data_IF_388723774869
#
_entry.id   IF_388723774869
#
_cell.length_a   1.000
_cell.length_b   1.000
_cell.length_c   1.000
_cell.angle_alpha   90.00
_cell.angle_beta   90.00
_cell.angle_gamma   90.00
#
_symmetry.space_group_name_H-M   'P 1'
#
loop_
_entity.id
_entity.type
_entity.pdbx_description
1 polymer ?
#
# COMPACT_ATOMS: atom_id res chain seq x y z
N UNK A 1 -3.83 -3.52 -20.07
CA UNK A 1 -4.65 -3.97 -18.08
C UNK A 1 -5.72 -3.04 -18.18
N UNK A 2 -6.79 -3.52 -18.27
CA UNK A 2 -7.91 -2.16 -17.75
C UNK A 2 -7.45 -1.97 -16.54
N UNK A 3 -7.94 -0.58 -16.34
CA UNK A 3 -7.54 0.25 -14.37
C UNK A 3 -8.74 -0.96 -13.30
N UNK A 4 -8.52 -1.61 -12.89
CA UNK A 4 -9.21 -2.66 -11.56
C UNK A 4 -9.20 -1.08 -10.96
N UNK A 5 -10.72 -0.83 -10.59
CA UNK A 5 -11.07 0.52 -9.86
C UNK A 5 -11.60 -0.36 -8.49
N UNK A 6 -12.34 0.30 -7.84
CA UNK A 6 -12.86 -0.33 -6.59
C UNK A 6 -13.98 -0.91 -6.68
N UNK A 7 -14.76 -2.11 -5.75
CA UNK A 7 -16.20 -2.13 -6.21
C UNK A 7 -17.26 -1.11 -5.98
N UNK A 8 -18.08 -1.20 -7.40
CA UNK A 8 -19.10 -0.15 -6.97
C UNK A 8 -20.13 -0.10 -6.05
N UNK A 9 -20.39 -0.81 -5.30
CA UNK A 9 -20.92 -0.61 -4.19
C UNK A 9 -20.05 -0.70 -2.82
N UNK A 10 -18.82 -0.71 -3.13
CA UNK A 10 -18.02 -0.34 -2.03
C UNK A 10 -17.59 1.01 -1.22
N UNK A 11 -18.68 1.56 -0.22
CA UNK A 11 -18.66 2.85 0.14
C UNK A 11 -17.42 2.73 1.96
N UNK A 12 -16.90 3.43 1.98
CA UNK A 12 -15.82 3.60 3.10
C UNK A 12 -16.88 3.84 4.25
N UNK A 13 -16.96 3.74 5.46
CA UNK A 13 -17.93 3.70 6.65
C UNK A 13 -16.75 3.62 8.11
N UNK A 14 -17.22 3.93 9.27
CA UNK A 14 -16.46 4.12 10.34
C UNK A 14 -16.46 2.28 10.36
N UNK A 15 -17.76 1.79 10.09
CA UNK A 15 -17.22 0.30 10.89
C UNK A 15 -16.19 -0.55 9.85
N UNK A 16 -16.31 -0.42 8.50
CA UNK A 16 -14.89 -0.58 7.58
C UNK A 16 -13.66 0.30 8.31
N UNK A 17 -13.00 1.32 8.18
CA UNK A 17 -12.28 1.64 9.28
C UNK A 17 -11.60 0.90 10.31
N UNK A 18 -12.23 0.93 11.10
CA UNK A 18 -12.23 0.29 12.50
C UNK A 18 -12.05 -1.32 12.26
N UNK A 19 -12.62 -1.63 11.49
CA UNK A 19 -12.24 -3.51 11.25
C UNK A 19 -10.77 -3.43 10.53
N UNK A 20 -10.60 -2.55 9.54
CA UNK A 20 -8.82 -2.31 8.83
C UNK A 20 -7.58 -2.35 9.87
N UNK A 21 -8.22 -1.53 11.28
CA UNK A 21 -7.51 -1.10 11.99
C UNK A 21 -7.36 -2.35 13.18
N UNK A 22 -8.19 -3.15 13.29
CA UNK A 22 -8.67 -3.96 14.70
C UNK A 22 -7.82 -5.27 13.50
N UNK A 23 -7.88 -5.14 12.21
CA UNK A 23 -6.95 -6.26 11.51
C UNK A 23 -5.34 -5.97 11.40
N UNK A 24 -4.95 -4.51 11.35
CA UNK A 24 -3.45 -4.24 11.60
C UNK A 24 -2.86 -4.39 12.62
N UNK A 25 -3.66 -5.03 13.90
CA UNK A 25 -2.88 -5.50 14.93
C UNK A 25 -2.44 -7.25 14.80
N UNK A 26 -3.09 -7.38 13.70
CA UNK A 26 -3.39 -8.71 13.83
C UNK A 26 -2.12 -9.51 12.47
N UNK A 27 -1.31 -8.37 12.27
CA UNK A 27 -0.61 -8.58 10.99
C UNK A 27 0.98 -7.94 11.68
N UNK A 28 1.64 -9.08 12.47
CA UNK A 28 2.51 -8.37 13.75
C UNK A 28 4.33 -8.47 13.03
N UNK A 29 4.27 -8.61 11.21
CA UNK A 29 5.30 -7.79 10.31
C UNK A 29 5.08 -6.83 10.47
N UNK A 30 4.02 -5.65 9.96
CA UNK A 30 4.01 -4.51 9.76
C UNK A 30 3.34 -3.79 10.87
N UNK A 31 3.10 -4.28 11.97
CA UNK A 31 2.80 -3.55 13.02
C UNK A 31 4.18 -3.39 14.24
N UNK A 32 5.06 -4.42 14.24
CA UNK A 32 6.43 -4.62 14.77
C UNK A 32 7.43 -3.62 14.25
N UNK A 33 7.65 -3.54 12.84
CA UNK A 33 7.82 -2.08 12.33
C UNK A 33 7.78 -0.65 12.18
N UNK A 34 6.20 -0.56 12.31
CA UNK A 34 5.60 0.68 12.97
C UNK A 34 6.15 0.42 13.80
N UNK A 35 6.32 -0.02 15.47
CA UNK A 35 6.39 0.14 16.24
C UNK A 35 8.04 0.22 16.62
N UNK A 36 9.03 -0.39 15.63
CA UNK A 36 10.34 -0.26 15.65
C UNK A 36 11.03 1.37 15.12
N UNK A 37 9.82 1.75 14.29
CA UNK A 37 9.74 3.36 13.55
C UNK A 37 9.21 4.13 14.55
N UNK A 38 8.55 4.20 15.73
CA UNK A 38 7.86 4.87 16.65
C UNK A 38 8.43 5.14 17.72
N UNK A 39 9.27 4.05 18.26
CA UNK A 39 10.39 3.99 19.12
C UNK A 39 11.71 4.33 18.33
N UNK A 40 12.29 4.36 16.86
CA UNK A 40 13.33 5.18 16.95
C UNK A 40 13.15 6.69 16.55
N UNK A 41 11.76 7.05 16.14
CA UNK A 41 11.61 8.36 16.23
C UNK A 41 11.23 9.00 17.09
N UNK A 42 10.85 8.85 18.15
CA UNK A 42 10.03 9.14 19.42
C UNK A 42 10.88 9.27 20.66
N UNK A 43 11.86 8.01 20.67
CA UNK A 43 12.84 7.69 21.98
C UNK A 43 13.88 7.87 21.79
N UNK A 44 14.45 7.56 20.78
CA UNK A 44 16.14 7.07 20.07
C UNK A 44 16.47 7.97 19.42
N UNK A 45 15.74 8.72 18.76
CA UNK A 45 16.36 10.09 17.54
C UNK A 45 15.10 10.78 17.41
N UNK A 46 14.49 11.48 18.58
CA UNK A 46 13.28 12.57 18.12
C UNK A 46 13.92 13.63 17.28
N UNK A 47 15.03 14.34 17.51
CA UNK A 47 15.17 15.37 16.81
C UNK A 47 16.12 15.03 15.38
N UNK A 48 16.32 16.23 15.00
CA UNK A 48 16.80 15.85 13.10
C UNK A 48 18.19 17.36 13.42
N UNK A 49 19.02 16.72 14.29
CA UNK A 49 20.19 17.80 14.65
C UNK A 49 21.13 17.16 14.71
N UNK A 50 21.27 15.62 14.42
CA UNK A 50 22.73 14.93 13.83
C UNK A 50 22.93 14.34 12.74
N UNK A 51 23.86 14.14 11.83
CA UNK A 51 23.50 13.22 10.79
C UNK A 51 22.99 12.36 10.90
N UNK A 52 24.22 11.51 12.49
CA UNK A 52 23.84 10.20 12.70
C UNK A 52 22.24 9.57 12.57
N UNK A 53 21.66 10.70 13.63
CA UNK A 53 20.20 10.39 14.18
C UNK A 53 19.41 10.55 12.53
N UNK A 54 19.64 11.40 12.00
CA UNK A 54 18.77 11.12 10.25
C UNK A 54 19.40 10.15 9.65
N UNK A 55 20.44 9.99 9.40
CA UNK A 55 20.86 8.37 8.95
C UNK A 55 20.39 7.27 9.02
N UNK A 56 20.30 6.54 10.88
CA UNK A 56 19.57 5.90 11.36
C UNK A 56 17.90 5.78 11.11
N UNK A 57 17.53 6.94 11.17
CA UNK A 57 15.74 6.94 10.56
C UNK A 57 15.63 6.76 8.99
N UNK A 58 16.46 7.43 8.51
CA UNK A 58 16.44 7.16 6.80
C UNK A 58 16.79 6.03 6.47
N UNK A 59 17.60 5.19 7.11
CA UNK A 59 17.91 4.09 6.60
C UNK A 59 17.00 2.97 7.00
N UNK A 60 16.41 3.33 8.32
CA UNK A 60 15.30 2.13 8.45
C UNK A 60 14.39 2.35 7.79
N UNK A 61 13.72 4.08 7.68
CA UNK A 61 12.29 4.17 6.69
C UNK A 61 12.42 3.44 5.20
N UNK A 62 13.54 4.03 4.27
CA UNK A 62 14.28 3.25 3.60
C UNK A 62 14.00 1.79 3.21
N UNK A 63 14.27 0.63 4.09
CA UNK A 63 14.34 -0.76 4.34
C UNK A 63 12.73 -0.92 4.51
N UNK A 64 12.37 -0.36 5.82
CA UNK A 64 10.77 -0.91 6.36
C UNK A 64 10.03 -0.69 5.18
N UNK A 65 9.81 0.64 4.44
CA UNK A 65 8.81 0.71 3.07
C UNK A 65 9.22 0.71 2.16
N UNK A 66 10.64 0.16 1.88
CA UNK A 66 11.30 -0.15 0.18
C UNK A 66 11.18 0.83 -0.70
N UNK A 67 11.46 2.21 0.14
CA UNK A 67 11.45 3.33 -0.75
C UNK A 67 12.64 3.12 -2.36
N UNK A 68 13.29 2.01 -2.00
CA UNK A 68 14.41 2.05 -3.22
C UNK A 68 15.41 3.33 -2.91
N UNK A 69 15.69 3.78 -1.97
CA UNK A 69 16.40 5.15 -2.02
C UNK A 69 17.95 4.29 -2.00
N UNK A 70 19.06 4.44 -2.86
CA UNK A 70 20.14 3.78 -2.78
C UNK A 70 21.39 4.67 -2.47
N UNK A 71 21.55 6.27 -2.38
CA UNK A 71 21.70 7.07 -2.06
C UNK A 71 21.57 7.78 -0.60
N UNK A 72 21.13 7.11 0.96
CA UNK A 72 20.75 7.66 1.90
C UNK A 72 21.44 8.30 2.25
N UNK A 73 23.20 9.18 2.24
CA UNK A 73 23.49 9.72 3.12
C UNK A 73 23.36 10.88 2.06
N UNK A 74 22.55 10.83 0.99
CA UNK A 74 22.95 12.63 0.36
C UNK A 74 21.65 12.93 0.74
N UNK A 75 20.31 12.14 1.45
CA UNK A 75 19.13 12.56 1.77
C UNK A 75 19.13 12.94 2.73
N UNK A 76 20.07 12.58 3.76
CA UNK A 76 20.36 12.96 5.43
C UNK A 76 21.15 13.94 5.61
N UNK A 77 22.25 14.21 4.64
CA UNK A 77 22.56 15.72 4.66
C UNK A 77 21.64 16.62 3.98
N UNK A 78 21.12 16.35 2.90
CA UNK A 78 19.68 17.22 2.70
C UNK A 78 18.78 17.51 3.91
N UNK A 79 18.17 16.83 4.34
CA UNK A 79 17.17 16.98 5.44
C UNK A 79 17.73 17.61 6.89
N UNK A 80 19.30 17.27 7.04
CA UNK A 80 19.74 18.12 8.72
C UNK A 80 19.95 19.38 7.84
N UNK A 81 20.53 19.33 7.12
CA UNK A 81 20.63 20.83 5.93
C UNK A 81 19.25 22.20 6.29
N UNK A 82 17.57 21.38 6.38
CA UNK A 82 16.62 22.02 5.82
C UNK A 82 16.25 22.06 7.67
N UNK A 83 17.46 22.22 8.94
CA UNK A 83 16.67 22.18 10.48
C UNK A 83 15.55 22.26 10.65
N UNK A 84 14.72 21.00 10.04
CA UNK A 84 13.32 20.59 10.23
C UNK A 84 12.12 20.47 10.86
N UNK A 85 12.79 20.68 12.62
CA UNK A 85 12.40 19.86 13.52
C UNK A 85 10.81 21.38 14.18
N UNK A 86 11.59 22.33 13.89
CA UNK A 86 10.44 23.57 14.21
C UNK A 86 9.18 23.77 13.26
N UNK A 87 9.75 23.40 11.71
CA UNK A 87 8.67 23.36 10.81
C UNK A 87 7.47 22.27 11.21
N UNK A 88 8.13 20.87 11.49
CA UNK A 88 7.66 19.60 11.53
C UNK A 88 6.32 19.69 12.62
N UNK A 89 6.84 20.16 13.80
CA UNK A 89 6.54 20.98 15.20
C UNK A 89 5.15 22.24 14.76
N UNK A 90 5.36 22.40 13.54
CA UNK A 90 4.22 23.15 13.38
C UNK A 90 2.99 22.86 12.41
N UNK A 91 3.51 21.90 11.83
CA UNK A 91 2.90 21.08 10.81
C UNK A 91 2.97 21.78 9.26
N UNK A 92 4.24 22.57 8.86
CA UNK A 92 4.29 22.80 7.79
C UNK A 92 4.29 22.42 6.81
N UNK A 93 3.30 21.95 5.64
CA UNK A 93 2.74 21.07 4.71
C UNK A 93 3.94 21.31 3.23
N UNK A 94 4.68 22.65 3.35
CA UNK A 94 5.60 22.45 2.56
C UNK A 94 7.10 22.00 2.48
N UNK A 95 7.12 22.05 3.42
CA UNK A 95 8.56 21.21 4.29
C UNK A 95 8.73 19.24 3.31
N UNK A 96 7.41 18.77 3.21
CA UNK A 96 7.40 18.04 2.06
C UNK A 96 8.11 17.93 0.83
N UNK A 97 7.54 18.85 0.19
CA UNK A 97 8.24 19.39 -0.48
C UNK A 97 9.72 19.61 -0.59
N UNK A 98 10.26 20.46 0.32
CA UNK A 98 11.72 21.02 0.26
C UNK A 98 12.22 19.64 0.60
N UNK A 99 11.80 18.50 1.48
CA UNK A 99 12.53 17.02 1.70
C UNK A 99 12.66 16.30 0.27
N UNK A 100 11.59 16.47 0.03
CA UNK A 100 11.19 15.39 -1.40
C UNK A 100 12.32 16.20 -2.88
N UNK A 101 12.37 17.13 -2.95
CA UNK A 101 13.71 17.81 -4.03
C UNK A 101 15.47 17.85 -3.36
N UNK A 102 15.78 16.85 -3.52
CA UNK A 102 17.19 16.73 -3.81
C UNK A 102 18.31 16.81 -5.04
N UNK A 103 19.09 17.50 -4.63
CA UNK A 103 20.09 18.21 -6.29
C UNK A 103 20.96 17.42 -6.05
N UNK A 104 21.48 16.77 -6.58
CA UNK A 104 23.13 16.05 -6.90
C UNK A 104 23.83 16.49 -8.23
N UNK A 105 24.29 17.75 -8.27
CA UNK A 105 25.18 18.32 -9.05
C UNK A 105 23.66 19.15 -10.21
N UNK A 106 23.83 18.88 -10.90
CA UNK A 106 22.85 19.28 -12.37
C UNK A 106 21.44 18.13 -12.49
N UNK A 107 21.12 17.42 -11.08
CA UNK A 107 20.10 16.25 -11.66
C UNK A 107 19.18 16.87 -10.03
N UNK A 108 18.11 17.27 -10.24
CA UNK A 108 16.70 17.08 -9.06
C UNK A 108 16.22 15.37 -9.30
N UNK A 109 16.66 15.15 -7.78
CA UNK A 109 15.72 13.93 -7.51
C UNK A 109 14.66 14.06 -6.62
N UNK A 110 13.58 13.50 -7.23
CA UNK A 110 12.26 13.76 -6.59
C UNK A 110 11.50 12.58 -5.49
N UNK A 111 11.71 12.58 -4.08
CA UNK A 111 11.45 11.69 -2.87
C UNK A 111 10.48 11.43 -2.37
N UNK A 112 9.24 11.91 -3.13
CA UNK A 112 7.81 12.50 -2.59
C UNK A 112 7.28 11.60 -1.59
N UNK A 113 7.26 10.24 -2.00
CA UNK A 113 6.96 9.35 -0.95
C UNK A 113 7.54 8.68 0.07
N UNK A 114 8.57 9.02 0.25
CA UNK A 114 9.67 9.16 1.11
C UNK A 114 9.29 10.17 2.09
N UNK A 115 9.58 11.53 1.54
CA UNK A 115 9.38 12.68 2.51
C UNK A 115 7.87 12.72 3.09
N UNK A 116 6.89 12.22 3.13
CA UNK A 116 5.71 11.90 3.48
C UNK A 116 5.78 10.62 4.51
N UNK A 117 6.61 9.78 4.70
CA UNK A 117 6.58 8.97 5.61
C UNK A 117 7.52 9.71 6.50
N UNK A 118 8.47 10.17 6.04
CA UNK A 118 9.90 10.60 6.83
C UNK A 118 8.87 11.97 7.94
N UNK A 119 8.05 12.63 7.20
CA UNK A 119 6.94 13.80 8.18
C UNK A 119 5.94 13.25 8.99
N UNK A 120 5.23 12.19 8.20
CA UNK A 120 4.60 11.31 9.43
C UNK A 120 5.32 10.73 10.68
N UNK A 121 6.27 10.20 10.24
CA UNK A 121 6.93 9.18 11.36
C UNK A 121 7.32 10.16 12.77
N UNK A 122 7.71 11.42 12.16
CA UNK A 122 7.45 12.57 13.25
C UNK A 122 6.51 13.47 13.50
N UNK A 123 5.43 13.31 12.88
CA UNK A 123 4.05 14.14 13.48
C UNK A 123 2.70 13.48 12.18
N UNK A 124 2.48 12.18 13.70
CA UNK A 124 1.51 11.14 12.37
C UNK A 124 0.00 11.78 12.32
N UNK A 125 -0.17 12.49 13.22
CA UNK A 125 -1.51 13.47 13.37
C UNK A 125 -1.34 14.35 12.21
N UNK A 126 -0.71 15.11 12.08
CA UNK A 126 -0.05 16.37 10.70
C UNK A 126 -0.14 16.37 9.33
N UNK A 127 0.59 14.63 8.82
CA UNK A 127 1.14 14.57 7.74
C UNK A 127 0.33 13.47 6.93
N UNK A 128 -0.13 13.04 6.49
CA UNK A 128 -0.73 11.33 5.55
C UNK A 128 0.64 10.99 4.91
N UNK A 129 0.86 9.59 4.92
CA UNK A 129 1.76 9.20 4.10
C UNK A 129 0.79 9.18 2.55
N UNK A 130 2.08 9.28 1.21
CA UNK A 130 1.76 9.35 -0.12
C UNK A 130 2.04 7.67 -0.36
N UNK A 131 1.06 6.83 -0.93
CA UNK A 131 1.82 6.38 -1.34
C UNK A 131 1.08 5.46 -2.65
N UNK A 132 1.30 4.84 -3.92
CA UNK A 132 0.26 4.25 -4.15
C UNK A 132 -0.52 3.78 -4.61
N UNK A 133 -1.07 2.60 -3.11
CA UNK A 133 -2.35 2.15 -2.83
C UNK A 133 -3.34 3.13 -2.23
N UNK A 134 -2.97 4.16 -1.43
CA UNK A 134 -3.59 5.27 -0.96
C UNK A 134 -3.98 6.45 -2.18
N UNK A 135 -3.19 6.44 -3.41
CA UNK A 135 -3.55 7.29 -4.72
C UNK A 135 -4.45 6.58 -5.17
N UNK A 136 -4.25 4.75 -5.33
CA UNK A 136 -5.87 4.44 -6.39
C UNK A 136 -6.90 4.68 -6.05
N UNK A 137 -7.09 4.32 -3.91
CA UNK A 137 -8.30 3.71 -3.48
C UNK A 137 -8.92 5.76 -3.56
N UNK A 138 -7.88 6.89 -3.40
CA UNK A 138 -8.98 8.16 -3.38
C UNK A 138 -9.08 8.37 -5.05
N UNK A 139 -8.36 8.13 -5.74
CA UNK A 139 -8.69 8.50 -7.36
C UNK A 139 -9.92 7.49 -7.72
N UNK A 140 -9.81 6.07 -7.46
CA UNK A 140 -11.24 5.67 -7.86
C UNK A 140 -12.55 5.71 -7.37
N UNK A 141 -12.26 6.52 -5.83
CA UNK A 141 -13.38 6.89 -5.03
C UNK A 141 -14.16 8.41 -5.88
N UNK A 142 -12.61 8.86 -5.57
CA UNK A 142 -12.96 10.54 -6.27
C UNK A 142 -14.24 10.73 -7.49
N UNK A 143 -13.49 9.62 -8.76
CA UNK A 143 -14.18 9.44 -9.77
C UNK A 143 -15.75 8.72 -9.59
N UNK A 144 -15.94 7.99 -8.84
CA UNK A 144 -17.44 7.76 -8.58
C UNK A 144 -18.10 8.63 -7.54
N UNK A 145 -17.99 9.40 -6.38
CA UNK A 145 -18.61 10.01 -5.55
C UNK A 145 -18.09 11.55 -5.88
N UNK A 146 -17.33 11.88 -6.45
CA UNK A 146 -17.04 13.28 -6.80
C UNK A 146 -16.86 13.68 -5.06
N UNK A 147 -16.12 13.36 -3.69
CA UNK A 147 -15.59 13.89 -2.44
C UNK A 147 -15.02 14.99 -2.31
N UNK A 148 -13.56 15.14 -3.52
CA UNK A 148 -13.13 16.22 -3.21
C UNK A 148 -12.81 16.60 -5.04
N UNK A 149 -12.59 18.35 -4.75
CA UNK A 149 -12.48 18.85 -5.86
C UNK A 149 -10.77 18.88 -6.64
N UNK A 150 -10.37 18.17 -5.76
CA UNK A 150 -8.57 17.96 -6.52
C UNK A 150 -8.82 17.03 -7.09
N UNK A 151 -7.77 17.57 -8.45
CA UNK A 151 -7.67 16.75 -9.47
C UNK A 151 -6.56 15.66 -9.02
N UNK A 152 -6.47 14.34 -9.89
CA UNK A 152 -5.87 13.64 -9.81
C UNK A 152 -4.07 13.60 -9.80
N UNK A 153 -3.72 15.18 -10.69
CA UNK A 153 -2.58 15.17 -11.03
C UNK A 153 -1.81 16.25 -10.18
N UNK A 154 -3.32 16.62 -9.45
CA UNK A 154 -2.46 17.66 -8.10
C UNK A 154 -2.34 16.82 -6.72
N UNK A 155 -3.00 15.85 -6.69
CA UNK A 155 -2.35 14.41 -5.06
C UNK A 155 -0.71 14.88 -5.32
N UNK A 156 0.04 14.99 -6.11
CA UNK A 156 1.70 15.12 -6.37
C UNK A 156 2.04 16.38 -5.71
N UNK A 157 1.16 17.25 -5.43
CA UNK A 157 1.11 18.61 -4.61
C UNK A 157 0.99 18.07 -3.03
N UNK A 158 1.88 18.26 -2.21
CA UNK A 158 1.19 17.80 -0.66
C UNK A 158 0.40 18.16 0.12
N UNK A 159 0.25 19.92 -0.25
CA UNK A 159 -1.32 20.29 0.13
C UNK A 159 -2.64 19.91 0.29
N UNK A 160 -2.36 19.45 -1.66
CA UNK A 160 -3.50 18.97 -2.01
C UNK A 160 -4.29 17.73 -1.63
N UNK A 161 -3.13 17.06 -1.53
CA UNK A 161 -3.30 15.81 -0.85
C UNK A 161 -3.99 15.61 0.56
N UNK A 162 -3.07 16.22 1.12
CA UNK A 162 -3.91 16.60 2.94
C UNK A 162 -5.83 17.29 2.33
N UNK A 163 -5.60 17.92 1.38
CA UNK A 163 -7.21 18.20 1.38
C UNK A 163 -8.06 16.93 0.59
N UNK A 164 -7.51 16.40 0.08
CA UNK A 164 -8.29 15.10 -0.51
C UNK A 164 -8.55 14.29 0.88
N UNK A 165 -7.53 13.66 1.53
CA UNK A 165 -7.62 13.36 2.65
C UNK A 165 -8.52 13.74 3.87
N UNK A 166 -8.78 15.01 3.95
CA UNK A 166 -9.49 15.95 4.71
C UNK A 166 -11.11 15.80 4.14
N UNK A 167 -11.01 16.30 2.76
CA UNK A 167 -12.38 15.77 1.80
C UNK A 167 -12.83 14.40 2.06
N UNK A 168 -12.19 13.58 1.99
CA UNK A 168 -12.13 12.32 2.40
C UNK A 168 -12.84 11.75 3.35
N UNK A 169 -12.20 12.05 4.26
CA UNK A 169 -12.47 12.29 5.79
C UNK A 169 -14.11 12.82 6.06
N UNK A 170 -14.42 13.78 5.56
CA UNK A 170 -15.76 14.42 5.99
C UNK A 170 -16.40 13.61 5.21
N UNK A 171 -16.26 13.75 3.86
CA UNK A 171 -17.53 12.88 3.09
C UNK A 171 -18.18 11.82 3.39
N UNK A 172 -16.94 10.83 3.60
CA UNK A 172 -17.21 9.62 4.39
C UNK A 172 -17.65 9.49 5.73
N UNK A 173 -17.56 10.42 6.51
CA UNK A 173 -17.88 10.67 8.51
C UNK A 173 -16.81 9.80 8.94
N UNK A 174 -15.78 9.84 9.05
CA UNK A 174 -14.43 9.28 9.04
C UNK A 174 -13.45 10.10 10.23
N UNK A 175 -14.36 11.22 10.29
CA UNK A 175 -13.28 12.40 11.11
C UNK A 175 -13.45 11.99 12.70
N UNK A 176 -13.99 10.85 12.94
CA UNK A 176 -13.40 10.02 14.39
C UNK A 176 -12.34 9.57 14.42
N UNK A 177 -11.35 9.46 13.24
CA UNK A 177 -9.86 8.63 13.12
C UNK A 177 -9.04 9.68 12.73
N UNK A 178 -7.68 9.68 13.19
CA UNK A 178 -6.98 10.61 13.05
C UNK A 178 -5.76 10.26 11.54
N UNK A 179 -5.08 10.97 11.24
CA UNK A 179 -4.66 10.93 10.18
C UNK A 179 -3.82 9.35 9.99
N UNK A 180 -3.03 9.06 10.58
CA UNK A 180 -2.16 8.00 11.04
C UNK A 180 -3.22 6.63 10.76
N UNK A 181 -4.26 6.39 11.85
CA UNK A 181 -5.28 5.63 11.15
C UNK A 181 -6.35 5.63 10.21
N UNK A 182 -6.39 7.05 9.27
CA UNK A 182 -6.90 7.33 7.96
C UNK A 182 -5.90 6.49 7.28
N UNK A 183 -4.32 6.64 6.91
CA UNK A 183 -3.43 6.18 6.11
C UNK A 183 -3.34 4.88 5.94
N UNK A 184 -3.32 4.16 7.60
CA UNK A 184 -3.43 2.64 7.59
C UNK A 184 -4.43 1.89 7.13
N UNK A 185 -5.67 2.44 7.16
CA UNK A 185 -7.12 2.24 6.32
C UNK A 185 -6.72 2.30 5.49
N UNK A 186 -6.80 3.24 4.52
CA UNK A 186 -6.11 3.83 3.02
C UNK A 186 -5.51 2.84 2.53
N UNK A 187 -4.12 2.77 2.83
CA UNK A 187 -2.96 1.76 2.39
C UNK A 187 -3.52 0.11 2.17
N UNK A 188 -4.09 -0.35 3.82
CA UNK A 188 -4.86 -1.27 3.62
C UNK A 188 -5.56 -2.12 2.55
N UNK A 189 -7.06 -0.96 2.51
CA UNK A 189 -8.00 -1.28 1.82
C UNK A 189 -7.22 -1.36 0.09
N UNK A 190 -6.37 -0.13 -0.08
CA UNK A 190 -5.47 -0.22 -1.62
C UNK A 190 -4.66 -1.34 -1.82
N UNK A 191 -3.93 -1.93 -0.74
CA UNK A 191 -3.55 -3.33 -1.17
C UNK A 191 -4.38 -4.13 -1.16
N UNK A 192 -5.40 -4.33 -0.46
CA UNK A 192 -6.62 -5.19 -0.30
C UNK A 192 -7.06 -5.73 -2.43
N UNK A 193 -7.16 -4.50 -2.33
CA UNK A 193 -8.06 -4.81 -4.34
C UNK A 193 -6.71 -4.30 -4.99
N UNK A 194 -5.84 -3.69 -4.90
CA UNK A 194 -5.15 -3.33 -6.04
C UNK A 194 -3.56 -4.01 -6.12
N UNK A 195 -3.47 -4.65 -4.93
CA UNK A 195 -2.04 -5.79 -5.26
C UNK A 195 -2.57 -7.04 -5.98
N UNK A 196 -1.83 -7.04 -7.29
CA UNK A 196 -1.82 -7.90 -8.45
C UNK A 196 -1.62 -9.59 -7.51
N UNK A 197 -0.75 -9.75 -6.67
CA UNK A 197 -0.74 -10.28 -5.80
C UNK A 197 -1.77 -11.24 -4.45
N UNK A 198 -2.38 -10.28 -4.02
CA UNK A 198 -3.50 -10.09 -2.97
C UNK A 198 -4.27 -11.37 -3.14
N UNK A 199 -4.39 -12.04 -4.10
CA UNK A 199 -5.72 -13.74 -3.81
C UNK A 199 -4.43 -14.68 -3.72
N UNK A 200 -2.68 -14.60 -4.35
CA UNK A 200 -2.54 -15.95 -3.68
C UNK A 200 -1.95 -15.83 -2.84
N UNK A 201 -1.41 -14.58 -2.06
CA UNK A 201 -1.31 -14.35 -0.42
C UNK A 201 -2.24 -15.13 0.46
N UNK A 202 -3.30 -14.43 -0.06
CA UNK A 202 -4.85 -14.94 1.20
C UNK A 202 -4.78 -16.85 1.07
N UNK A 203 -4.78 -17.38 0.11
CA UNK A 203 -4.64 -18.34 0.01
C UNK A 203 -3.22 -19.23 0.42
N UNK A 204 -2.62 -18.55 0.56
CA UNK A 204 -0.92 -19.14 1.02
C UNK A 204 -0.77 -19.27 2.58
N UNK A 205 -1.47 -18.01 2.81
CA UNK A 205 -1.43 -17.75 4.47
C UNK A 205 -2.06 -18.93 5.23
N UNK A 206 -3.10 -19.53 4.34
CA UNK A 206 -4.14 -20.52 5.41
C UNK A 206 -5.30 -19.79 5.57
N UNK A 207 -5.77 -18.12 5.33
CA UNK A 207 -6.71 -17.89 5.54
C UNK A 207 -7.96 -18.85 5.33
N UNK A 208 -8.91 -20.08 5.94
CA UNK A 208 -9.58 -20.98 5.78
C UNK A 208 -11.09 -20.35 6.01
N UNK A 209 -11.48 -19.57 6.86
CA UNK A 209 -12.66 -19.07 7.12
C UNK A 209 -13.11 -17.90 6.41
N UNK A 210 -13.75 -17.63 5.90
CA UNK A 210 -14.70 -16.00 5.51
C UNK A 210 -14.94 -15.61 6.84
N UNK A 211 -14.32 -14.16 7.33
CA UNK A 211 -14.52 -13.88 7.96
C UNK A 211 -15.52 -12.84 8.32
N UNK A 212 -16.24 -12.03 6.91
CA UNK A 212 -17.09 -11.88 6.87
C UNK A 212 -18.77 -11.85 7.03
N UNK A 213 -19.37 -11.48 7.16
CA UNK A 213 -20.92 -11.83 7.55
C UNK A 213 -21.51 -11.94 6.20
N UNK A 214 -22.79 -12.65 5.61
CA UNK A 214 -23.01 -13.10 4.80
C UNK A 214 -23.79 -11.65 3.86
N UNK A 215 -24.19 -10.72 4.44
CA UNK A 215 -24.65 -9.78 4.00
C UNK A 215 -23.77 -8.22 3.45
N UNK A 216 -22.06 -8.87 3.86
CA UNK A 216 -21.08 -8.27 3.85
C UNK A 216 -20.65 -7.96 2.53
N UNK A 217 -20.20 -7.16 1.41
CA UNK A 217 -19.92 -7.08 0.25
C UNK A 217 -18.40 -7.79 0.20
N UNK A 218 -17.77 -7.74 1.12
CA UNK A 218 -16.14 -8.71 1.39
C UNK A 218 -17.01 -9.95 1.61
N UNK A 219 -17.46 -10.51 2.19
CA UNK A 219 -17.91 -11.73 2.08
C UNK A 219 -18.06 -12.83 0.28
N UNK A 220 -19.32 -11.91 -0.20
CA UNK A 220 -19.11 -12.22 -1.76
C UNK A 220 -17.96 -12.60 -2.31
N UNK A 221 -17.13 -11.50 -2.35
CA UNK A 221 -15.64 -11.62 -2.80
C UNK A 221 -14.60 -12.90 -1.96
N UNK A 222 -14.77 -12.68 -0.74
CA UNK A 222 -13.83 -13.49 -0.19
C UNK A 222 -13.95 -15.44 -0.56
N UNK A 223 -15.47 -15.34 -0.78
CA UNK A 223 -16.13 -17.10 -1.00
C UNK A 223 -15.91 -17.08 -2.78
N UNK A 224 -16.49 -16.09 -3.43
CA UNK A 224 -15.78 -15.80 -4.81
C UNK A 224 -13.86 -16.30 -5.37
N UNK A 225 -13.30 -15.49 -4.45
CA UNK A 225 -12.19 -15.56 -4.75
C UNK A 225 -11.74 -16.70 -4.00
N UNK A 226 -11.81 -17.19 -3.12
CA UNK A 226 -11.41 -18.57 -2.29
C UNK A 226 -12.21 -19.70 -3.15
N UNK A 227 -13.12 -19.42 -3.56
CA UNK A 227 -13.93 -20.55 -4.24
C UNK A 227 -13.18 -20.53 -5.75
N UNK A 228 -12.77 -19.77 -6.77
CA UNK A 228 -11.73 -19.47 -8.05
C UNK A 228 -10.32 -20.11 -7.47
N UNK A 229 -9.64 -20.22 -6.50
CA UNK A 229 -8.46 -20.61 -5.99
C UNK A 229 -8.55 -22.25 -5.53
N UNK A 230 -9.78 -22.52 -5.08
CA UNK A 230 -9.79 -23.79 -4.51
C UNK A 230 -9.64 -24.44 -5.44
N UNK A 231 -10.62 -23.99 -6.72
CA UNK A 231 -10.95 -24.41 -7.80
C UNK A 231 -9.88 -24.71 -8.75
N UNK A 232 -9.19 -24.02 -9.10
CA UNK A 232 -8.01 -23.52 -9.94
C UNK A 232 -6.64 -24.88 -8.99
N UNK A 233 -6.58 -24.52 -8.22
CA UNK A 233 -6.05 -25.61 -7.21
C UNK A 233 -6.22 -27.12 -7.39
N UNK A 234 -7.66 -27.34 -7.26
CA UNK A 234 -7.87 -28.91 -7.27
C UNK A 234 -7.66 -29.18 -8.98
N UNK A 235 -8.11 -28.12 -9.84
CA UNK A 235 -7.40 -28.63 -11.03
C UNK A 235 -6.01 -28.88 -11.57
N UNK A 236 -5.53 -28.41 -10.85
CA UNK A 236 -4.08 -28.99 -11.11
C UNK A 236 -3.75 -30.38 -11.26
N UNK A 237 -4.16 -30.80 -12.17
CA UNK A 237 -3.59 -32.47 -12.77
C UNK A 237 -2.39 -32.59 -12.93
N UNK A 238 -1.49 -33.12 -12.22
CA UNK A 238 0.05 -33.91 -12.70
C UNK A 238 0.80 -32.68 -12.64
N UNK A 239 0.66 -31.67 -11.60
CA UNK A 239 1.99 -30.67 -11.46
C UNK A 239 2.11 -29.48 -12.66
N UNK A 240 0.67 -29.66 -13.44
CA UNK A 240 0.89 -28.93 -14.24
C UNK A 240 1.60 -27.11 -13.68
N UNK A 241 1.50 -26.98 -12.72
CA UNK A 241 1.53 -25.56 -12.60
C UNK A 241 3.56 -25.15 -11.41
N UNK A 242 3.95 -26.77 -11.57
CA UNK A 242 5.58 -27.02 -11.29
C UNK A 242 5.86 -26.57 -12.54
N UNK A 243 5.31 -27.15 -13.59
CA UNK A 243 5.50 -27.35 -15.37
C UNK A 243 6.06 -25.72 -15.88
N UNK A 244 5.13 -25.63 -15.37
CA UNK A 244 4.57 -23.85 -16.25
C UNK A 244 5.55 -22.67 -15.29
N UNK A 245 5.58 -23.02 -13.91
CA UNK A 245 6.04 -22.06 -13.17
C UNK A 245 7.84 -22.43 -13.71
N UNK A 246 8.70 -23.58 -13.92
CA UNK A 246 10.01 -23.79 -14.84
C UNK A 246 9.80 -23.04 -16.03
N UNK A 247 9.06 -23.28 -16.53
CA UNK A 247 9.04 -22.93 -18.04
C UNK A 247 9.11 -21.05 -17.76
N UNK A 248 8.44 -20.62 -17.54
CA UNK A 248 8.45 -19.29 -17.18
C UNK A 248 9.54 -18.47 -17.01
N UNK A 249 10.33 -19.61 -16.09
CA UNK A 249 11.56 -18.69 -15.03
C UNK A 249 12.35 -18.88 -16.25
N UNK A 250 12.44 -19.78 -16.71
CA UNK A 250 14.12 -19.53 -18.30
C UNK A 250 14.21 -18.69 -18.63
N UNK A 251 13.07 -17.55 -19.07
CA UNK A 251 13.15 -16.38 -19.84
C UNK A 251 12.51 -15.29 -19.04
N UNK A 252 12.40 -15.16 -17.59
CA UNK A 252 12.11 -14.62 -16.85
C UNK A 252 13.07 -13.34 -16.71
N UNK A 253 12.40 -12.12 -16.61
CA UNK A 253 13.32 -11.17 -16.14
C UNK A 253 13.95 -11.15 -14.64
N UNK A 254 15.29 -10.77 -14.24
CA UNK A 254 16.41 -10.61 -12.84
C UNK A 254 14.96 -10.25 -12.16
N UNK A 255 14.12 -9.12 -12.16
CA UNK A 255 13.29 -8.95 -11.08
C UNK A 255 12.44 -9.93 -10.92
N UNK A 256 11.96 -10.83 -12.20
CA UNK A 256 11.31 -12.01 -12.32
C UNK A 256 11.37 -13.16 -11.60
N UNK A 257 12.93 -13.17 -11.59
CA UNK A 257 13.47 -14.36 -10.86
C UNK A 257 13.22 -14.09 -9.33
N UNK A 258 13.85 -13.09 -8.89
CA UNK A 258 14.32 -12.45 -7.65
C UNK A 258 12.62 -12.08 -6.88
N UNK A 259 11.69 -12.18 -7.52
CA UNK A 259 10.60 -12.42 -6.97
C UNK A 259 9.91 -13.96 -7.06
N UNK A 260 10.17 -14.80 -7.91
CA UNK A 260 10.27 -16.25 -8.29
C UNK A 260 10.81 -16.56 -6.66
N UNK A 261 12.33 -16.48 -6.54
CA UNK A 261 12.77 -17.24 -5.41
C UNK A 261 12.03 -17.46 -3.96
N UNK A 262 11.30 -16.32 -3.81
CA UNK A 262 10.48 -16.55 -2.52
C UNK A 262 9.41 -17.82 -2.60
N UNK A 263 9.61 -18.78 -4.12
CA UNK A 263 7.95 -19.31 -4.16
C UNK A 263 8.54 -20.69 -4.77
N UNK A 264 8.05 -22.00 -4.46
CA UNK A 264 8.28 -23.07 -4.96
C UNK A 264 7.89 -23.24 -6.54
N UNK A 265 9.00 -23.46 -7.32
CA UNK A 265 8.32 -23.47 -8.85
C UNK A 265 6.71 -23.65 -8.98
N UNK A 266 6.59 -24.92 -7.94
CA UNK A 266 4.61 -25.21 -8.60
C UNK A 266 3.49 -23.94 -7.80
N UNK A 267 4.37 -23.18 -6.63
CA UNK A 267 3.63 -21.76 -6.42
C UNK A 267 3.78 -21.05 -7.16
N UNK A 268 5.07 -20.78 -7.94
CA UNK A 268 5.23 -19.59 -8.59
C UNK A 268 4.43 -19.63 -10.18
N UNK A 269 4.13 -20.99 -10.57
CA UNK A 269 3.72 -21.03 -12.15
C UNK A 269 2.27 -21.26 -11.42
N UNK A 270 1.64 -21.63 -10.00
CA UNK A 270 0.22 -21.41 -9.68
C UNK A 270 0.33 -19.51 -9.85
N UNK A 271 0.80 -18.93 -9.40
CA UNK A 271 1.01 -17.46 -9.09
C UNK A 271 0.47 -17.02 -10.58
N UNK A 272 1.63 -17.00 -11.01
CA UNK A 272 1.67 -16.39 -12.79
C UNK A 272 0.20 -17.79 -13.85
N UNK A 273 0.10 -18.08 -13.70
CA UNK A 273 -1.48 -19.12 -14.32
C UNK A 273 -2.58 -18.21 -13.73
N UNK A 274 -2.45 -18.08 -12.23
CA UNK A 274 -3.85 -17.29 -11.98
C UNK A 274 -3.80 -15.52 -12.40
N UNK A 275 -2.33 -15.09 -12.28
CA UNK A 275 -2.31 -13.61 -13.08
C UNK A 275 -2.70 -13.89 -14.50
N UNK A 276 -1.93 -14.99 -15.53
CA UNK A 276 -2.51 -14.79 -16.95
C UNK A 276 -3.80 -15.18 -17.36
N UNK A 277 -4.71 -16.01 -16.17
CA UNK A 277 -6.13 -15.75 -16.63
C UNK A 277 -6.96 -14.76 -16.22
N UNK A 278 -6.25 -14.27 -15.04
CA UNK A 278 -7.11 -12.74 -14.82
C UNK A 278 -6.63 -11.09 -15.83
N UNK A 279 -5.16 -12.02 -16.62
CA UNK A 279 -5.32 -11.03 -17.60
C UNK A 279 -6.22 -10.97 -18.65
N UNK A 280 -7.07 -12.71 -19.20
CA UNK A 280 -7.51 -12.69 -20.14
C UNK A 280 -9.23 -13.19 -19.75
N UNK A 281 -9.50 -12.98 -18.42
CA UNK A 281 -11.14 -13.02 -18.35
C UNK A 281 -11.50 -12.15 -17.56
N UNK A 282 -12.98 -11.58 -17.69
CA UNK A 282 -14.11 -11.33 -16.68
C UNK A 282 -13.77 -10.57 -15.48
N UNK A 283 -14.61 -9.12 -15.66
CA UNK A 283 -15.09 -8.45 -14.80
C UNK A 283 -15.24 -8.65 -13.31
N UNK A 284 -14.57 -8.26 -12.42
CA UNK A 284 -15.05 -8.91 -10.93
C UNK A 284 -16.35 -8.45 -10.79
N UNK A 285 -17.01 -7.58 -11.70
CA UNK A 285 -18.83 -7.31 -11.13
C UNK A 285 -19.51 -8.34 -11.81
N UNK A 286 -18.91 -8.95 -13.06
CA UNK A 286 -19.91 -10.34 -13.14
C UNK A 286 -19.56 -11.79 -12.75
N UNK A 287 -20.79 -11.61 -11.68
CA UNK A 287 -20.87 -13.26 -11.16
C UNK A 287 -21.79 -14.70 -11.74
N UNK A 288 -22.30 -13.93 -12.90
CA UNK A 288 -22.59 -15.23 -13.66
C UNK A 288 -22.51 -16.46 -13.93
N UNK A 289 -20.73 -16.99 -13.33
CA UNK A 289 -20.19 -18.19 -13.28
C UNK A 289 -20.22 -18.50 -12.02
N UNK A 290 -20.60 -17.59 -10.93
CA UNK A 290 -20.87 -19.03 -9.46
C UNK A 290 -22.27 -19.57 -9.94
N UNK A 291 -22.88 -19.68 -10.57
CA UNK A 291 -24.47 -20.05 -11.01
C UNK A 291 -23.91 -21.41 -11.40
N UNK A 292 -23.10 -21.76 -12.15
CA UNK A 292 -22.77 -22.50 -13.44
C UNK A 292 -21.82 -23.61 -12.33
N UNK A 293 -21.41 -23.69 -12.12
CA UNK A 293 -20.46 -24.43 -10.96
C UNK A 293 -20.74 -24.53 -9.43
#
# INVERSE_FOLDING_TARGET
>A
MKKKDLPKGYRPSVKDAQWFLDYWMQLPNYSNQENALEKLFHKLCPENNTIEDVLIKCSSLNDFYSTNIFDIHTIAQHILSLRIDGRLRQGDLSLVDDISHVEKGNIVHTFYSFATKYCSHHQPKKYAIYDSYVEKVLISLNKRDHFSAVKNEELRTYSEFMKAIEDFRQYYGLMPFDIKQIDQYLWQLGKWYFNQYGLSYKYYNREVENPYPPDDIRNRFWDGEMMFVKNIVARNKEGEWKLKGKEILKNASDQTKQFASKFTPEQFGMILYINELYARHIPFDDFSWTDKY
#
